data_IF_460639283138
#
_entry.id   IF_460639283138
#
_cell.length_a   1.000
_cell.length_b   1.000
_cell.length_c   1.000
_cell.angle_alpha   90.00
_cell.angle_beta   90.00
_cell.angle_gamma   90.00
#
_symmetry.space_group_name_H-M   'P 1'
#
loop_
_entity.id
_entity.type
_entity.pdbx_description
1 polymer ?
#
# COMPACT_ATOMS: atom_id res chain seq x y z
N UNK A 1 12.58 34.68 -24.51
CA UNK A 1 13.47 34.55 -23.69
C UNK A 1 12.38 33.85 -22.73
N UNK A 2 12.24 32.67 -22.31
CA UNK A 2 11.16 31.98 -21.54
C UNK A 2 11.49 32.33 -20.21
N UNK A 3 10.59 33.00 -19.70
CA UNK A 3 10.64 32.98 -18.22
C UNK A 3 10.87 32.32 -17.36
N UNK A 4 12.27 32.06 -16.83
CA UNK A 4 12.67 31.09 -15.72
C UNK A 4 11.74 30.91 -14.48
N UNK A 5 11.17 29.43 -13.99
CA UNK A 5 10.33 29.08 -13.13
C UNK A 5 10.89 30.14 -11.73
N UNK A 6 9.89 30.60 -11.35
CA UNK A 6 10.42 30.84 -9.83
C UNK A 6 11.18 30.44 -9.11
N UNK A 7 12.34 30.87 -8.73
CA UNK A 7 13.22 30.13 -7.67
C UNK A 7 12.46 29.81 -6.22
N UNK A 8 12.09 28.69 -5.71
CA UNK A 8 11.70 27.61 -4.62
C UNK A 8 11.98 28.25 -3.65
N UNK A 9 10.94 29.20 -3.51
CA UNK A 9 10.98 30.35 -1.85
C UNK A 9 11.76 29.04 -0.68
N UNK A 10 12.81 29.66 0.08
CA UNK A 10 13.42 28.95 0.69
C UNK A 10 12.74 28.22 2.24
N UNK A 11 11.50 28.78 1.76
CA UNK A 11 10.35 27.92 2.73
C UNK A 11 9.51 26.90 1.96
N UNK A 12 10.15 26.17 1.21
CA UNK A 12 9.14 25.26 0.88
C UNK A 12 8.56 23.74 0.92
N UNK A 13 8.41 23.95 2.16
CA UNK A 13 7.63 22.87 2.83
C UNK A 13 6.83 23.55 4.25
N UNK A 14 6.31 24.84 4.00
CA UNK A 14 4.69 25.21 4.98
C UNK A 14 4.26 24.32 5.28
N UNK A 15 3.39 24.19 6.65
CA UNK A 15 1.75 23.34 6.74
C UNK A 15 1.11 23.26 5.53
N UNK A 16 0.50 23.76 4.75
CA UNK A 16 -0.39 23.77 3.43
C UNK A 16 0.50 22.90 2.61
N UNK A 17 1.31 23.55 2.24
CA UNK A 17 2.34 22.03 1.25
C UNK A 17 2.05 20.88 1.66
N UNK A 18 3.01 20.67 3.17
CA UNK A 18 2.76 19.35 3.62
C UNK A 18 1.40 18.70 3.58
N UNK A 19 0.31 19.57 4.13
CA UNK A 19 -1.12 19.49 4.35
C UNK A 19 -1.23 18.77 2.65
N UNK A 20 -1.18 19.43 1.83
CA UNK A 20 -0.83 19.26 0.62
C UNK A 20 -0.23 17.72 -0.42
N UNK A 21 1.01 17.83 -0.12
CA UNK A 21 1.47 16.69 -0.11
C UNK A 21 0.97 15.14 0.31
N UNK A 22 0.35 15.40 1.80
CA UNK A 22 -0.34 13.99 2.81
C UNK A 22 -1.20 13.92 1.23
N UNK A 23 -2.24 14.42 1.03
CA UNK A 23 -3.16 14.39 0.40
C UNK A 23 -3.37 14.00 -0.92
N UNK A 24 -2.19 14.48 -1.73
CA UNK A 24 -1.60 14.02 -3.09
C UNK A 24 -1.22 12.46 -2.93
N UNK A 25 -0.39 12.10 -2.04
CA UNK A 25 -0.22 10.98 -1.54
C UNK A 25 -1.12 9.75 -1.19
N UNK A 26 -2.23 10.38 -0.76
CA UNK A 26 -3.43 9.61 -0.30
C UNK A 26 -4.29 9.60 -1.62
N UNK A 27 -4.48 10.30 -2.58
CA UNK A 27 -4.94 10.16 -3.66
C UNK A 27 -4.06 8.78 -4.59
N UNK A 28 -2.82 9.48 -4.51
CA UNK A 28 -2.07 8.73 -5.51
C UNK A 28 -2.19 7.25 -4.95
N UNK A 29 -2.02 6.57 -3.76
CA UNK A 29 -2.19 5.65 -3.48
C UNK A 29 -3.67 5.04 -3.55
N UNK A 30 -4.55 5.59 -3.11
CA UNK A 30 -6.05 5.20 -3.52
C UNK A 30 -6.12 4.76 -5.38
N UNK A 31 -5.79 5.80 -6.30
CA UNK A 31 -5.89 5.39 -7.78
C UNK A 31 -5.31 4.43 -7.87
N UNK A 32 -4.07 4.11 -7.55
CA UNK A 32 -3.24 2.78 -7.26
C UNK A 32 -4.05 1.32 -7.40
N UNK A 33 -4.72 1.44 -6.03
CA UNK A 33 -4.94 0.60 -5.40
C UNK A 33 -6.44 -0.12 -5.72
N UNK A 34 -7.35 1.06 -6.55
CA UNK A 34 -8.40 0.63 -7.33
C UNK A 34 -8.71 -0.50 -8.77
N UNK A 35 -7.71 0.09 -9.39
CA UNK A 35 -7.24 -0.89 -10.06
C UNK A 35 -7.43 -2.41 -9.71
N UNK A 36 -6.47 -2.74 -8.72
CA UNK A 36 -5.82 -3.64 -8.18
C UNK A 36 -7.24 -4.45 -7.46
N UNK A 37 -8.01 -3.95 -6.80
CA UNK A 37 -9.25 -4.15 -6.12
C UNK A 37 -9.92 -5.08 -6.62
N UNK A 38 -9.93 -4.44 -8.37
CA UNK A 38 -11.51 -4.66 -9.34
C UNK A 38 -11.14 -5.75 -9.80
N UNK A 39 -9.29 -6.48 -9.90
CA UNK A 39 -8.55 -7.87 -9.88
C UNK A 39 -8.67 -8.51 -9.20
N UNK A 40 -8.56 -8.64 -7.95
CA UNK A 40 -8.54 -9.23 -7.00
C UNK A 40 -10.20 -9.65 -6.63
N UNK A 41 -11.17 -8.72 -6.46
CA UNK A 41 -12.83 -9.24 -6.64
C UNK A 41 -13.02 -10.35 -7.64
N UNK A 42 -12.53 -10.40 -9.09
CA UNK A 42 -12.93 -11.34 -9.94
C UNK A 42 -11.77 -12.61 -9.33
N UNK A 43 -11.22 -12.75 -8.53
CA UNK A 43 -10.54 -14.22 -7.65
C UNK A 43 -11.36 -13.88 -6.67
N UNK A 44 -12.23 -13.44 -6.20
CA UNK A 44 -13.20 -13.45 -4.41
C UNK A 44 -12.12 -12.84 -3.12
N UNK A 45 -10.67 -12.33 -3.66
CA UNK A 45 -9.51 -11.84 -3.44
C UNK A 45 -9.46 -10.49 -2.71
N UNK A 46 -9.37 -9.89 -1.89
CA UNK A 46 -9.22 -8.18 -1.19
C UNK A 46 -7.83 -8.13 -0.94
N UNK A 47 -7.37 -7.06 -0.73
CA UNK A 47 -6.18 -6.32 -0.01
C UNK A 47 -5.51 -7.07 0.76
N UNK A 48 -6.39 -7.63 1.57
CA UNK A 48 -5.22 -8.43 2.91
C UNK A 48 -4.49 -9.40 2.17
N UNK A 49 -5.81 -10.45 1.44
CA UNK A 49 -4.47 -11.52 0.68
C UNK A 49 -3.31 -11.09 -0.29
N UNK A 50 -3.70 -9.98 -1.18
CA UNK A 50 -2.65 -9.34 -2.15
C UNK A 50 -1.52 -9.12 -1.18
N UNK A 51 -1.63 -8.50 0.25
CA UNK A 51 -0.51 -8.28 0.72
C UNK A 51 0.55 -9.47 1.11
N UNK A 52 -0.85 -10.53 1.95
CA UNK A 52 0.20 -11.79 1.93
C UNK A 52 0.93 -12.39 1.18
N UNK A 53 -0.15 -12.37 -0.15
CA UNK A 53 0.53 -13.08 -1.15
C UNK A 53 1.79 -12.71 -1.71
N UNK A 54 1.92 -11.64 -1.88
CA UNK A 54 3.26 -10.29 -2.14
C UNK A 54 4.25 -10.64 -1.42
N UNK A 55 4.58 -11.10 -0.37
CA UNK A 55 5.27 -11.62 0.46
C UNK A 55 5.71 -13.15 0.96
N UNK A 56 4.70 -14.22 0.43
CA UNK A 56 4.72 -15.24 0.21
C UNK A 56 5.97 -15.64 -1.03
N UNK A 57 5.19 -15.12 -1.50
CA UNK A 57 5.41 -15.20 -3.61
C UNK A 57 7.21 -14.40 -3.63
N UNK A 58 7.27 -13.51 -3.18
CA UNK A 58 8.87 -12.83 -2.84
C UNK A 58 9.20 -13.84 -2.00
N UNK A 59 9.49 -14.42 -1.40
CA UNK A 59 10.28 -15.33 0.21
C UNK A 59 9.59 -16.29 0.25
N UNK A 60 9.90 -17.12 -1.00
CA UNK A 60 9.17 -19.05 0.11
C UNK A 60 9.92 -19.43 0.99
N UNK A 61 9.18 -20.16 2.29
CA UNK A 61 9.25 -20.43 3.24
C UNK A 61 9.37 -19.22 4.30
N UNK A 62 8.95 -18.28 4.38
CA UNK A 62 8.89 -17.13 4.95
C UNK A 62 8.08 -17.69 6.12
N UNK A 63 8.38 -17.58 7.65
CA UNK A 63 7.58 -18.08 8.89
C UNK A 63 6.96 -16.89 9.30
N UNK A 64 5.29 -17.51 9.45
CA UNK A 64 4.19 -16.68 9.41
C UNK A 64 4.51 -15.89 11.07
N UNK A 65 5.33 -15.86 11.71
CA UNK A 65 6.13 -14.99 12.44
C UNK A 65 6.40 -13.39 12.01
N UNK A 66 7.33 -13.58 10.81
CA UNK A 66 8.10 -12.77 10.10
C UNK A 66 6.74 -12.08 8.85
N UNK A 67 5.56 -12.92 8.23
CA UNK A 67 5.00 -13.14 8.14
C UNK A 67 3.69 -11.43 8.59
N UNK A 68 3.51 -12.04 9.70
CA UNK A 68 2.44 -10.74 10.71
C UNK A 68 3.13 -9.57 11.57
N UNK A 69 5.16 -9.08 11.25
CA UNK A 69 5.54 -8.30 11.46
C UNK A 69 5.57 -7.58 10.30
N UNK A 70 5.73 -8.30 8.98
CA UNK A 70 5.73 -7.63 7.84
C UNK A 70 4.51 -6.54 7.26
N UNK A 71 3.45 -7.39 7.89
CA UNK A 71 1.83 -6.84 7.36
C UNK A 71 1.61 -6.04 8.93
N UNK A 72 1.98 -6.02 10.17
CA UNK A 72 1.61 -4.83 10.69
C UNK A 72 0.13 -5.50 11.16
N UNK A 73 -0.41 -6.68 11.38
CA UNK A 73 -1.58 -7.41 12.05
C UNK A 73 -1.63 -8.31 12.86
N UNK A 74 -2.67 -8.71 13.18
CA UNK A 74 -3.13 -9.45 14.18
C UNK A 74 -2.98 -10.96 13.80
N UNK A 75 -2.79 -11.60 14.73
CA UNK A 75 -2.40 -13.12 14.27
C UNK A 75 -4.07 -13.93 13.54
N UNK A 76 -5.03 -13.31 14.41
CA UNK A 76 -6.73 -13.88 14.27
C UNK A 76 -6.49 -13.38 12.62
N UNK A 77 -6.18 -12.00 12.35
CA UNK A 77 -6.57 -11.51 11.16
C UNK A 77 -5.73 -12.20 10.00
N UNK A 78 -4.59 -12.53 10.12
CA UNK A 78 -3.70 -13.49 9.84
C UNK A 78 -4.34 -14.63 9.28
N UNK A 79 -4.25 -15.06 10.15
CA UNK A 79 -5.26 -16.82 9.97
C UNK A 79 -6.47 -16.75 9.66
N UNK A 80 -7.31 -15.58 9.71
CA UNK A 80 -8.46 -15.60 8.63
C UNK A 80 -8.05 -15.28 7.02
N UNK A 81 -7.50 -14.69 6.67
CA UNK A 81 -6.77 -14.49 5.51
C UNK A 81 -6.14 -15.54 4.96
N UNK A 82 -4.90 -16.46 5.56
CA UNK A 82 -4.71 -17.48 5.21
C UNK A 82 -5.16 -18.40 5.12
N UNK A 83 -6.21 -18.98 6.17
CA UNK A 83 -7.78 -19.98 5.61
C UNK A 83 -8.29 -19.62 4.41
N UNK A 84 -8.72 -18.37 4.13
CA UNK A 84 -9.31 -18.22 2.86
C UNK A 84 -8.59 -18.41 1.41
N UNK A 85 -6.75 -18.64 1.86
CA UNK A 85 -6.15 -18.79 0.09
C UNK A 85 -5.88 -20.04 0.52
N UNK A 86 -6.62 -21.39 1.42
CA UNK A 86 -5.52 -22.34 1.27
C UNK A 86 -7.00 -23.59 1.13
N UNK A 87 -7.98 -22.79 1.02
CA UNK A 87 -9.20 -23.33 0.59
C UNK A 87 -9.74 -23.33 -0.57
#
# INVERSE_FOLDING_TARGET
MASQPPAASPLFLREAEIRRGIELMHFAHQHLMRGADAGLAREGLGRAHQRALYFIARQPGLAVRDLLRHLGVTKQSLGRVLGELTE
#
